data_IF_493123526469
#
_entry.id   IF_493123526469
#
_cell.length_a   1.000
_cell.length_b   1.000
_cell.length_c   1.000
_cell.angle_alpha   90.00
_cell.angle_beta   90.00
_cell.angle_gamma   90.00
#
_symmetry.space_group_name_H-M   'P 1'
#
loop_
_entity.id
_entity.type
_entity.pdbx_description
1 polymer ?
#
# COMPACT_ATOMS: atom_id res chain seq x y z
N UNK A 1 22.40 -69.53 27.51
CA UNK A 1 22.34 -68.59 26.20
C UNK A 1 21.08 -67.68 25.96
N UNK A 2 21.90 -66.16 25.74
CA UNK A 2 20.50 -65.54 25.42
C UNK A 2 19.96 -65.46 24.11
N UNK A 3 18.89 -64.99 23.65
CA UNK A 3 18.61 -65.44 22.30
C UNK A 3 18.91 -63.65 21.76
N UNK A 4 19.29 -63.99 20.40
CA UNK A 4 19.39 -62.21 19.69
C UNK A 4 18.49 -61.86 18.73
N UNK A 5 17.64 -60.65 19.15
CA UNK A 5 17.06 -60.36 18.82
C UNK A 5 17.61 -59.18 17.51
N UNK A 6 17.00 -60.09 16.18
CA UNK A 6 17.09 -59.11 14.89
C UNK A 6 16.43 -58.45 14.58
N UNK A 7 16.56 -57.17 14.92
CA UNK A 7 15.77 -55.81 14.52
C UNK A 7 15.77 -55.93 12.95
N UNK A 8 14.93 -56.13 12.15
CA UNK A 8 14.34 -56.16 11.02
C UNK A 8 13.54 -54.64 10.90
N UNK A 9 13.97 -53.59 10.76
CA UNK A 9 13.27 -52.46 10.97
C UNK A 9 13.97 -51.38 9.64
N UNK A 10 13.11 -51.89 8.13
CA UNK A 10 13.30 -51.22 6.74
C UNK A 10 13.37 -49.72 7.36
N UNK A 11 13.53 -48.70 6.66
CA UNK A 11 13.33 -47.34 6.70
C UNK A 11 12.10 -47.16 6.09
N UNK A 12 10.85 -46.29 6.66
CA UNK A 12 10.04 -46.20 6.17
C UNK A 12 10.47 -45.19 5.40
N UNK A 13 9.91 -45.02 4.44
CA UNK A 13 9.85 -43.82 2.89
C UNK A 13 8.73 -42.75 3.76
N UNK A 14 9.81 -41.87 4.05
CA UNK A 14 8.64 -40.63 4.37
C UNK A 14 8.07 -39.89 2.73
N UNK A 15 7.00 -40.13 2.99
CA UNK A 15 5.98 -39.63 1.77
C UNK A 15 5.97 -38.04 2.15
N UNK A 16 6.99 -37.57 1.13
CA UNK A 16 6.72 -35.99 0.82
C UNK A 16 5.86 -35.54 0.49
N UNK A 17 5.22 -34.85 1.64
CA UNK A 17 3.74 -33.96 1.37
C UNK A 17 3.90 -32.87 0.44
N UNK A 18 3.47 -33.12 -0.61
CA UNK A 18 3.05 -31.97 -1.57
C UNK A 18 2.32 -30.77 -0.98
N UNK A 19 3.61 -29.88 -0.47
CA UNK A 19 2.96 -28.04 0.22
C UNK A 19 1.37 -28.21 -1.50
N UNK A 20 0.77 -28.44 -1.33
CA UNK A 20 -0.16 -27.43 -2.19
C UNK A 20 0.01 -25.78 -1.80
N UNK A 21 0.49 -25.14 -2.93
CA UNK A 21 0.53 -23.98 -3.41
C UNK A 21 -0.77 -23.31 -3.34
N UNK A 22 -1.02 -22.86 -2.29
CA UNK A 22 -2.01 -21.87 -1.95
C UNK A 22 -2.00 -20.67 -3.41
N UNK A 23 -2.70 -21.00 -4.07
CA UNK A 23 -3.22 -19.56 -5.09
C UNK A 23 -3.15 -18.54 -3.96
N UNK A 24 -2.38 -17.72 -3.92
CA UNK A 24 -2.38 -16.59 -3.60
C UNK A 24 -3.60 -15.65 -4.24
N UNK A 25 -5.00 -15.34 -4.00
CA UNK A 25 -5.84 -14.70 -5.01
C UNK A 25 -5.56 -13.29 -4.18
N UNK A 26 -5.16 -12.89 -5.26
CA UNK A 26 -5.07 -11.01 -4.92
C UNK A 26 -6.46 -10.71 -5.19
N UNK A 27 -7.04 -10.12 -4.04
CA UNK A 27 -8.20 -9.37 -3.74
C UNK A 27 -7.90 -8.08 -4.42
N UNK A 28 -8.12 -6.99 -5.23
CA UNK A 28 -8.01 -6.00 -5.69
C UNK A 28 -8.84 -5.62 -4.62
N UNK A 29 -8.42 -4.06 -3.95
CA UNK A 29 -9.40 -3.70 -3.28
C UNK A 29 -9.92 -2.34 -3.71
N UNK A 30 -11.24 -1.70 -2.89
CA UNK A 30 -12.13 -1.12 -4.07
C UNK A 30 -11.71 0.34 -3.89
N UNK A 31 -9.79 0.56 -3.27
CA UNK A 31 -9.77 2.16 -2.90
C UNK A 31 -9.02 2.87 -4.17
N UNK A 32 -9.28 3.78 -3.70
CA UNK A 32 -8.80 4.71 -5.05
C UNK A 32 -7.85 5.98 -4.09
N UNK A 33 -6.57 6.14 -4.43
CA UNK A 33 -5.43 7.13 -3.30
C UNK A 33 -5.50 8.25 -4.76
N UNK A 34 -5.71 9.51 -3.71
CA UNK A 34 -5.35 10.44 -3.98
C UNK A 34 -3.82 10.76 -3.44
N UNK A 35 -2.85 11.16 -4.20
CA UNK A 35 -1.42 11.43 -4.13
C UNK A 35 -0.94 13.44 -4.47
N UNK A 36 -0.93 13.48 -3.15
CA UNK A 36 0.08 15.04 -3.10
C UNK A 36 0.94 15.18 -4.20
N UNK A 37 0.80 16.31 -5.02
CA UNK A 37 1.75 16.59 -6.37
C UNK A 37 2.44 17.95 -6.06
N UNK A 38 2.75 18.23 -5.16
CA UNK A 38 3.46 19.17 -3.97
C UNK A 38 3.25 19.46 -2.85
N UNK A 39 4.68 19.95 -2.77
CA UNK A 39 4.42 20.64 -1.01
C UNK A 39 3.44 20.97 -0.33
N UNK A 40 2.71 21.92 -0.56
CA UNK A 40 1.53 22.74 -0.43
C UNK A 40 0.65 21.56 -0.29
N UNK A 41 0.54 20.73 -1.38
CA UNK A 41 -0.65 20.01 -1.22
C UNK A 41 -0.59 18.83 -0.21
N UNK A 42 0.55 18.24 -0.11
CA UNK A 42 1.29 17.17 0.65
C UNK A 42 1.53 17.83 2.43
N UNK A 43 1.42 18.91 2.55
CA UNK A 43 1.18 19.54 4.25
C UNK A 43 -0.39 19.94 4.05
N UNK A 44 -0.73 20.25 3.42
CA UNK A 44 -2.50 20.22 3.65
C UNK A 44 -3.01 19.01 3.71
N UNK A 45 -2.69 18.12 2.95
CA UNK A 45 -3.74 16.21 3.58
C UNK A 45 -4.55 16.47 3.39
N UNK A 46 -5.37 16.16 4.16
CA UNK A 46 -7.06 15.91 4.40
C UNK A 46 -7.48 16.81 5.30
N UNK A 47 -7.17 18.46 6.05
CA UNK A 47 -7.51 19.29 6.05
C UNK A 47 -8.51 20.17 5.78
N UNK A 48 -9.08 20.45 6.14
CA UNK A 48 -10.50 21.07 5.96
C UNK A 48 -11.34 20.52 5.04
N UNK A 49 -11.41 19.17 4.89
CA UNK A 49 -12.77 18.66 4.02
C UNK A 49 -13.53 18.07 5.44
N UNK A 50 -14.41 18.77 4.79
CA UNK A 50 -16.24 18.15 5.52
C UNK A 50 -16.35 16.64 5.63
N UNK A 51 -16.07 15.89 4.61
CA UNK A 51 -16.46 14.70 4.16
C UNK A 51 -15.06 13.50 3.24
N UNK A 52 -15.16 12.25 3.25
CA UNK A 52 -13.93 11.37 1.93
C UNK A 52 -15.10 10.74 1.69
N UNK A 53 -14.83 10.19 0.80
CA UNK A 53 -16.07 9.59 -0.03
C UNK A 53 -15.31 7.77 0.79
N UNK A 54 -16.24 6.86 0.90
CA UNK A 54 -15.68 5.84 1.71
C UNK A 54 -14.37 4.78 1.02
N UNK A 55 -14.54 4.69 -0.13
CA UNK A 55 -13.24 4.04 -0.92
C UNK A 55 -12.40 4.81 -1.04
N UNK A 56 -12.41 6.14 -0.74
CA UNK A 56 -11.26 7.15 -1.16
C UNK A 56 -9.93 7.17 0.21
N UNK A 57 -8.85 7.30 -0.10
CA UNK A 57 -7.97 7.84 0.99
C UNK A 57 -6.67 8.70 -0.05
N UNK A 58 -5.76 9.39 0.87
CA UNK A 58 -4.37 9.71 0.44
C UNK A 58 -3.42 8.99 0.91
N UNK A 59 -2.67 8.80 -0.22
CA UNK A 59 -1.10 8.22 0.38
C UNK A 59 -0.11 9.50 -0.15
N UNK A 60 0.67 9.44 1.15
CA UNK A 60 1.78 9.92 1.43
C UNK A 60 3.15 9.27 1.06
N UNK A 61 3.90 10.20 -0.11
CA UNK A 61 5.11 9.48 -0.74
C UNK A 61 6.42 10.27 0.28
N UNK A 62 7.27 9.24 1.20
CA UNK A 62 8.38 9.84 1.48
C UNK A 62 9.43 10.00 0.98
N UNK A 63 10.36 10.78 0.95
CA UNK A 63 11.90 10.64 0.04
C UNK A 63 12.93 9.59 0.50
N UNK A 64 12.65 9.64 2.07
CA UNK A 64 13.36 8.65 2.80
C UNK A 64 12.64 7.89 3.71
N UNK A 65 13.14 6.84 4.13
CA UNK A 65 13.23 5.70 5.26
C UNK A 65 12.89 6.81 6.45
N UNK A 66 11.94 6.85 7.55
CA UNK A 66 12.15 7.36 9.04
C UNK A 66 10.77 7.37 9.55
N UNK A 67 10.90 8.15 10.80
CA UNK A 67 10.16 7.68 11.99
C UNK A 67 8.63 9.05 11.78
N UNK A 68 8.29 9.15 10.10
CA UNK A 68 7.60 10.02 9.97
C UNK A 68 5.83 10.15 10.70
N UNK A 69 5.57 11.69 11.44
CA UNK A 69 4.37 12.03 12.61
C UNK A 69 3.27 12.43 11.85
N UNK A 70 2.42 12.07 11.56
CA UNK A 70 0.97 12.86 11.36
C UNK A 70 0.37 13.74 12.84
N UNK A 71 -0.68 14.64 12.53
CA UNK A 71 -1.42 14.83 13.39
C UNK A 71 -2.70 15.67 12.46
N UNK A 72 -3.58 15.69 13.45
CA UNK A 72 -5.05 16.17 12.84
C UNK A 72 -5.21 17.21 12.92
N UNK A 73 -4.47 18.48 13.44
CA UNK A 73 -4.66 20.00 12.90
C UNK A 73 -5.56 20.48 12.04
N UNK A 74 -6.81 20.98 11.90
CA UNK A 74 -7.71 21.39 10.61
C UNK A 74 -8.30 20.17 9.83
N UNK A 75 -8.00 19.18 10.66
CA UNK A 75 -9.10 17.62 10.14
C UNK A 75 -10.03 17.25 10.55
N UNK A 76 -11.66 17.51 9.94
CA UNK A 76 -12.51 17.20 10.89
C UNK A 76 -12.77 15.78 10.48
N UNK A 77 -12.59 15.10 9.73
CA UNK A 77 -12.73 13.85 9.16
C UNK A 77 -12.23 12.64 10.26
N UNK A 78 -12.60 11.85 10.87
CA UNK A 78 -12.27 10.49 11.64
C UNK A 78 -11.49 9.80 10.35
N UNK A 79 -10.09 9.28 10.80
CA UNK A 79 -9.27 9.07 9.84
C UNK A 79 -8.79 8.07 10.65
N UNK A 80 -8.46 6.63 10.11
CA UNK A 80 -7.50 5.55 10.07
C UNK A 80 -6.56 6.09 9.19
N UNK A 81 -5.24 5.38 10.03
CA UNK A 81 -3.59 5.54 8.65
C UNK A 81 -3.15 4.84 9.30
N UNK A 82 -2.43 4.02 7.56
CA UNK A 82 -1.58 3.03 7.64
C UNK A 82 -0.23 3.48 7.61
N UNK A 83 1.06 2.79 8.25
CA UNK A 83 2.33 3.22 8.06
C UNK A 83 2.62 2.16 7.25
N UNK A 84 3.59 2.42 6.18
CA UNK A 84 4.25 1.29 5.11
C UNK A 84 5.37 1.39 5.04
N UNK A 85 6.10 0.61 5.10
CA UNK A 85 7.54 0.05 4.69
C UNK A 85 7.69 0.16 3.10
N UNK A 86 9.08 0.30 3.07
CA UNK A 86 9.85 0.89 1.43
C UNK A 86 8.72 -0.30 0.37
N UNK A 87 8.86 -1.65 1.56
CA UNK A 87 8.16 -2.79 0.20
C UNK A 87 6.61 -2.85 -0.17
N UNK A 88 5.66 -1.74 0.53
CA UNK A 88 4.32 -1.67 0.72
C UNK A 88 3.57 -2.57 1.45
N UNK A 89 4.81 -2.95 2.72
CA UNK A 89 4.01 -4.04 3.94
C UNK A 89 3.32 -3.11 4.71
N UNK A 90 2.43 -2.80 5.77
CA UNK A 90 1.63 -2.33 6.40
C UNK A 90 2.91 -2.46 8.04
N UNK A 91 3.20 -1.63 8.60
CA UNK A 91 4.02 -1.92 9.54
C UNK A 91 2.87 -1.27 10.79
N UNK A 92 1.98 -0.89 10.87
CA UNK A 92 1.12 -0.03 11.63
C UNK A 92 -0.34 0.71 11.60
N UNK A 93 -1.38 0.32 12.26
CA UNK A 93 -2.53 1.00 11.67
C UNK A 93 -2.92 1.80 12.76
N UNK A 94 -3.05 3.05 12.89
CA UNK A 94 -3.29 3.81 13.78
C UNK A 94 -4.71 4.87 13.27
N UNK A 95 -5.74 4.73 14.85
CA UNK A 95 -6.59 6.17 14.91
C UNK A 95 -6.28 7.12 14.88
N UNK A 96 -6.83 8.17 13.82
CA UNK A 96 -6.59 9.75 13.88
C UNK A 96 -7.78 10.69 14.22
N UNK A 97 -8.00 10.80 15.44
CA UNK A 97 -8.77 11.39 16.07
C UNK A 97 -8.95 12.82 15.66
N UNK A 98 -10.30 13.44 14.73
CA UNK A 98 -10.05 14.64 14.93
C UNK A 98 -9.67 15.98 15.42
N UNK A 99 -9.50 16.93 14.86
CA UNK A 99 -8.54 18.24 15.44
C UNK A 99 -7.24 18.30 16.52
N UNK A 100 -6.58 16.65 16.61
CA UNK A 100 -5.80 16.46 17.81
C UNK A 100 -4.71 17.04 16.80
N UNK A 101 -4.16 17.85 17.91
CA UNK A 101 -2.69 18.26 17.65
C UNK A 101 -1.43 17.48 18.00
N UNK A 102 -1.92 15.99 18.88
CA UNK A 102 -1.10 15.32 19.06
C UNK A 102 -0.53 14.28 17.93
N UNK A 103 0.99 14.19 17.96
CA UNK A 103 1.67 13.06 16.81
C UNK A 103 1.32 12.22 16.99
N UNK A 104 0.99 11.16 15.61
CA UNK A 104 0.56 9.86 15.69
C UNK A 104 2.12 9.33 14.93
N UNK A 105 2.84 8.75 15.02
CA UNK A 105 3.53 7.85 14.29
C UNK A 105 3.71 6.60 14.12
N UNK A 106 4.99 5.53 13.11
CA UNK A 106 4.72 4.85 13.04
C UNK A 106 5.59 3.89 14.80
N UNK A 107 5.63 2.12 14.39
CA UNK A 107 6.68 1.82 15.38
C UNK A 107 7.97 1.26 14.49
N UNK A 108 8.54 1.30 13.22
CA UNK A 108 9.27 1.89 12.40
C UNK A 108 9.98 2.56 11.52
N UNK A 109 10.85 2.95 10.78
CA UNK A 109 10.87 3.61 9.72
C UNK A 109 9.98 3.16 8.99
N UNK A 110 9.53 3.90 8.11
CA UNK A 110 8.11 4.19 6.85
C UNK A 110 8.91 5.18 5.35
N UNK A 111 8.59 4.42 4.67
CA UNK A 111 8.16 5.27 3.45
C UNK A 111 6.85 5.64 3.17
N UNK A 112 6.13 5.12 3.30
CA UNK A 112 4.76 5.82 2.97
C UNK A 112 3.36 5.58 4.43
N UNK A 113 2.28 6.44 3.73
CA UNK A 113 1.22 6.49 4.50
C UNK A 113 0.11 7.01 4.06
N UNK A 114 -0.95 5.77 4.39
CA UNK A 114 -1.89 5.77 3.63
C UNK A 114 -3.05 6.33 4.55
N UNK A 115 -3.87 7.05 4.28
CA UNK A 115 -5.00 7.72 5.53
C UNK A 115 -6.36 7.43 4.62
N UNK A 116 -7.53 7.22 5.21
CA UNK A 116 -9.00 6.62 4.72
C UNK A 116 -9.56 6.77 6.23
N UNK A 117 -10.95 6.59 5.69
CA UNK A 117 -11.96 6.59 6.59
C UNK A 117 -11.60 6.04 7.69
N UNK A 118 -12.44 6.26 9.24
CA UNK A 118 -11.83 5.52 10.56
C UNK A 118 -13.08 4.00 9.87
N UNK A 119 -12.31 3.00 10.30
CA UNK A 119 -12.88 1.59 10.38
C UNK A 119 -12.57 1.03 8.67
N UNK A 120 -12.14 1.49 7.87
CA UNK A 120 -11.67 1.05 6.14
C UNK A 120 -11.01 0.13 6.21
N UNK A 121 -9.86 0.05 7.00
CA UNK A 121 -9.53 -1.62 6.90
C UNK A 121 -9.34 -2.36 7.43
N UNK A 122 -10.58 -2.06 8.41
CA UNK A 122 -11.23 -3.24 9.74
C UNK A 122 -12.33 -4.37 8.34
N UNK A 123 -13.30 -2.63 7.80
CA UNK A 123 -14.36 -3.56 7.39
C UNK A 123 -13.60 -4.01 5.75
N UNK A 124 -12.20 -3.97 4.91
CA UNK A 124 -11.81 -4.59 4.24
C UNK A 124 -11.07 -5.41 4.58
N UNK A 125 -10.60 -6.21 5.56
CA UNK A 125 -10.16 -7.64 6.52
C UNK A 125 -8.25 -6.86 5.83
N UNK A 126 -8.06 -5.40 6.20
CA UNK A 126 -6.41 -5.01 6.02
C UNK A 126 -5.81 -5.23 7.15
N UNK A 127 -4.70 -5.66 7.49
CA UNK A 127 -4.30 -6.38 8.87
C UNK A 127 -2.73 -5.36 8.41
N UNK A 128 -2.13 -5.31 10.15
CA UNK A 128 -0.48 -4.86 10.09
C UNK A 128 0.13 -6.36 9.33
N UNK A 129 1.12 -6.21 8.44
CA UNK A 129 1.98 -7.08 7.93
C UNK A 129 1.38 -7.51 6.48
N UNK A 130 0.46 -7.16 6.27
CA UNK A 130 -0.38 -6.93 4.69
C UNK A 130 0.07 -6.65 4.04
N UNK A 131 0.33 -6.68 2.03
CA UNK A 131 1.20 -5.99 1.62
C UNK A 131 -0.11 -4.70 0.72
N UNK A 132 0.13 -3.30 1.16
CA UNK A 132 -1.11 -2.43 0.56
C UNK A 132 -0.80 -1.67 -0.83
N UNK A 133 0.85 -2.21 -0.82
CA UNK A 133 1.56 -1.26 -2.14
C UNK A 133 2.43 -2.17 -2.93
N UNK A 134 1.77 -2.58 -4.12
CA UNK A 134 2.66 -3.15 -4.72
C UNK A 134 3.99 -2.91 -5.14
N UNK A 135 4.87 -3.30 -5.11
CA UNK A 135 6.03 -2.73 -6.55
C UNK A 135 6.10 -2.09 -7.42
N UNK A 136 4.60 -2.53 -8.43
CA UNK A 136 4.26 -1.92 -9.73
C UNK A 136 3.72 -0.49 -9.38
N UNK A 137 2.75 -0.47 -8.41
CA UNK A 137 2.40 1.19 -7.76
C UNK A 137 4.00 1.77 -6.89
N UNK A 138 4.70 1.39 -6.44
CA UNK A 138 5.51 2.18 -5.93
C UNK A 138 6.94 2.39 -6.72
N UNK A 139 7.10 1.91 -7.81
CA UNK A 139 8.13 2.38 -8.90
C UNK A 139 7.92 3.85 -9.87
N UNK A 140 8.80 4.02 -9.07
CA UNK A 140 8.94 6.01 -9.78
C UNK A 140 10.03 4.94 -11.29
N UNK A 141 9.55 4.96 -11.63
CA UNK A 141 10.39 5.39 -13.22
C UNK A 141 11.62 3.84 -13.57
N UNK A 142 11.54 3.31 -13.30
CA UNK A 142 12.27 2.09 -13.61
C UNK A 142 11.65 0.93 -14.54
N UNK A 143 11.29 1.59 -15.78
CA UNK A 143 10.68 1.02 -17.14
C UNK A 143 11.26 -0.52 -17.26
N UNK A 144 10.25 -1.32 -16.71
CA UNK A 144 10.65 -2.84 -17.49
C UNK A 144 9.50 -2.67 -18.40
N UNK A 145 10.18 -2.22 -20.09
CA UNK A 145 9.58 -2.33 -21.44
C UNK A 145 8.49 -3.54 -21.72
N UNK A 146 6.94 -3.50 -21.41
CA UNK A 146 6.25 -4.25 -22.16
C UNK A 146 6.01 -4.28 -23.14
N UNK A 147 6.03 -5.49 -23.93
CA UNK A 147 5.92 -5.79 -25.44
C UNK A 147 4.40 -5.09 -25.80
N UNK A 148 4.41 -3.84 -26.28
CA UNK A 148 3.29 -3.33 -26.83
C UNK A 148 2.51 -2.33 -25.57
N UNK A 149 3.23 -1.99 -24.50
CA UNK A 149 2.52 -0.98 -23.70
C UNK A 149 3.54 0.20 -23.79
N UNK A 150 3.29 1.49 -23.78
CA UNK A 150 3.99 2.56 -23.64
C UNK A 150 4.67 3.00 -22.27
N UNK A 151 5.62 2.98 -22.39
CA UNK A 151 6.76 3.85 -21.01
C UNK A 151 6.07 4.00 -19.75
N UNK A 152 5.94 3.41 -18.91
CA UNK A 152 5.16 3.35 -17.26
C UNK A 152 6.04 4.64 -16.49
N UNK A 153 6.80 5.62 -16.71
CA UNK A 153 7.32 6.68 -16.02
C UNK A 153 6.95 7.48 -15.15
N UNK A 154 6.81 8.51 -14.83
CA UNK A 154 7.06 9.41 -13.93
C UNK A 154 5.44 9.99 -13.69
N UNK A 155 5.67 10.43 -15.48
CA UNK A 155 4.53 10.96 -16.09
C UNK A 155 3.04 9.89 -16.07
N UNK A 156 3.51 9.02 -16.36
CA UNK A 156 2.30 7.90 -16.51
C UNK A 156 1.88 7.46 -15.31
N UNK A 157 2.81 7.45 -14.07
CA UNK A 157 1.80 7.46 -12.71
C UNK A 157 1.11 8.94 -12.45
N UNK A 158 1.94 9.61 -12.32
CA UNK A 158 1.11 11.00 -12.05
C UNK A 158 0.05 11.68 -12.51
N UNK A 159 -0.14 10.96 -14.31
CA UNK A 159 -0.90 11.50 -14.92
C UNK A 159 -2.58 10.31 -14.63
N UNK A 160 -2.15 8.56 -14.49
CA UNK A 160 -2.73 8.21 -14.00
C UNK A 160 -3.86 8.36 -12.48
N UNK A 161 -3.21 8.88 -11.69
CA UNK A 161 -3.83 9.28 -10.37
C UNK A 161 -4.33 10.31 -10.93
N UNK A 162 -4.61 11.28 -11.79
CA UNK A 162 -5.95 11.96 -11.57
C UNK A 162 -7.14 11.58 -12.69
N UNK A 163 -7.36 10.15 -13.03
CA UNK A 163 -8.27 9.77 -13.87
C UNK A 163 -8.81 8.65 -13.58
N UNK A 164 -10.30 8.74 -13.17
CA UNK A 164 -10.93 8.05 -12.54
C UNK A 164 -11.16 6.25 -13.27
N UNK A 165 -10.65 6.84 -14.67
CA UNK A 165 -11.18 5.79 -16.08
C UNK A 165 -9.54 5.90 -16.62
N UNK A 166 -9.31 4.66 -16.48
CA UNK A 166 -8.17 4.61 -17.31
C UNK A 166 -7.83 3.14 -17.91
N UNK A 167 -7.16 3.45 -19.13
CA UNK A 167 -6.87 4.45 -19.99
C UNK A 167 -8.27 5.05 -20.55
N UNK A 168 -7.77 6.36 -20.61
CA UNK A 168 -8.88 7.61 -21.25
C UNK A 168 -8.07 8.51 -22.17
N UNK A 169 -9.19 8.65 -23.39
CA UNK A 169 -8.23 9.68 -24.04
C UNK A 169 -7.92 11.13 -24.03
N UNK A 170 -8.67 11.70 -23.05
CA UNK A 170 -8.10 12.86 -21.71
C UNK A 170 -6.34 12.36 -20.84
N UNK A 171 -6.38 11.10 -20.45
CA UNK A 171 -5.33 10.75 -19.53
C UNK A 171 -4.23 10.63 -20.89
N UNK A 172 -4.20 9.67 -22.24
CA UNK A 172 -3.32 10.43 -22.96
C UNK A 172 -3.09 11.03 -23.48
N UNK A 173 -3.74 12.27 -23.31
CA UNK A 173 -2.97 13.67 -23.87
C UNK A 173 -2.51 14.05 -22.65
N UNK A 174 -2.83 13.96 -21.52
CA UNK A 174 -2.05 14.68 -20.34
C UNK A 174 -0.90 13.73 -20.09
N UNK A 175 -0.67 12.74 -20.48
CA UNK A 175 0.50 12.10 -20.56
C UNK A 175 1.98 12.11 -21.37
N UNK A 176 1.17 12.84 -22.86
CA UNK A 176 1.95 13.21 -23.89
C UNK A 176 2.33 14.88 -23.43
N UNK A 177 1.63 15.32 -22.77
CA UNK A 177 2.07 16.70 -22.36
C UNK A 177 2.73 16.63 -21.34
N UNK A 178 2.76 15.36 -20.53
CA UNK A 178 3.72 15.61 -19.64
C UNK A 178 4.91 15.43 -19.56
N UNK A 179 5.70 14.20 -20.76
CA UNK A 179 6.66 14.08 -21.06
C UNK A 179 7.69 15.17 -21.52
N UNK A 180 6.98 16.19 -22.44
CA UNK A 180 7.43 17.57 -23.14
C UNK A 180 8.18 18.38 -22.43
#
# INVERSE_FOLDING_TARGET
AKPTYVSTDKPKKKKKKKMKKESTEFTSLPLVLEVPQNDGEFKLGLMFRESLEQDRGMLFIFESDDYWTFHMKNTYIPLDIAFLKEDGTIDSIEELEPMSPVPVGPNSEIRYAVEVNRGWFAENDVNVGDVLLEEEDLTEGKDKKGKGSGTKDACYYKVKSRYSVWPSAYASGALVKCRK
#
